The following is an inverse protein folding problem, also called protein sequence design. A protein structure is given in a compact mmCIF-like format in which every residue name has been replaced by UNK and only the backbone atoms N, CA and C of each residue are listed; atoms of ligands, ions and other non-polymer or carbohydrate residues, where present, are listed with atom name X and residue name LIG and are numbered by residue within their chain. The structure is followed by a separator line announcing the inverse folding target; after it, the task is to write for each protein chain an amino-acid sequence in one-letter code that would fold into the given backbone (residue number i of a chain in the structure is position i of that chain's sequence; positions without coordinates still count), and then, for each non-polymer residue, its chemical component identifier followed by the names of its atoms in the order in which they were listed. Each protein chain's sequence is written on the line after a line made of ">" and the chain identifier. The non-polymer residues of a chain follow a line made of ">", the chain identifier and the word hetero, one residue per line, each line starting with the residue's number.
data_IF_368606903223
#
_entry.id   IF_368606903223
#
_cell.length_a   1.000
_cell.length_b   1.000
_cell.length_c   1.000
_cell.angle_alpha   90.00
_cell.angle_beta   90.00
_cell.angle_gamma   90.00
#
_symmetry.space_group_name_H-M   'P 1'
#
loop_
_entity.id
_entity.type
_entity.pdbx_description
1 polymer ?
#
# COMPACT_ATOMS: atom_id res chain seq x y z
N UNK A 1 -30.43 -16.30 12.02
CA UNK A 1 -29.73 -16.37 10.89
C UNK A 1 -28.59 -15.76 10.73
N UNK A 2 -27.49 -16.53 10.60
CA UNK A 2 -26.01 -15.97 10.92
C UNK A 2 -25.74 -15.74 9.63
N UNK A 3 -25.17 -14.32 9.26
CA UNK A 3 -24.34 -13.83 8.49
C UNK A 3 -23.76 -12.48 8.04
N UNK A 4 -22.58 -12.63 9.32
CA UNK A 4 -21.86 -11.41 8.71
C UNK A 4 -20.48 -11.55 8.02
N UNK A 5 -20.57 -12.28 6.85
CA UNK A 5 -19.25 -12.86 6.64
C UNK A 5 -18.70 -11.35 4.92
N UNK A 6 -19.21 -10.14 5.21
CA UNK A 6 -18.39 -9.08 4.28
C UNK A 6 -17.50 -8.41 5.42
N UNK A 7 -17.13 -8.69 6.77
CA UNK A 7 -16.03 -7.31 7.20
C UNK A 7 -15.08 -7.56 7.01
N UNK A 8 -14.57 -9.19 7.04
CA UNK A 8 -13.51 -9.94 6.86
C UNK A 8 -13.27 -10.35 5.40
N UNK A 9 -13.72 -10.82 4.46
CA UNK A 9 -13.64 -10.72 3.03
C UNK A 9 -12.75 -9.70 1.75
N UNK A 10 -12.89 -9.00 2.94
CA UNK A 10 -11.50 -7.63 2.06
C UNK A 10 -10.83 -7.45 2.73
N UNK A 11 -9.46 -7.90 2.58
CA UNK A 11 -8.49 -7.52 2.41
C UNK A 11 -8.02 -6.09 2.11
N UNK A 12 -7.60 -5.18 3.08
CA UNK A 12 -7.22 -3.55 2.36
C UNK A 12 -6.03 -3.67 0.75
N UNK A 13 -5.48 -4.55 1.26
CA UNK A 13 -4.51 -5.34 -0.02
C UNK A 13 -5.05 -5.87 -1.49
N UNK A 14 -6.70 -6.16 -1.53
CA UNK A 14 -7.20 -6.69 -2.26
C UNK A 14 -8.07 -5.71 -2.91
N UNK A 15 -7.71 -4.19 -2.84
CA UNK A 15 -8.46 -3.07 -3.31
C UNK A 15 -7.45 -2.68 -4.01
N UNK A 16 -7.93 -2.68 -5.90
CA UNK A 16 -6.74 -2.38 -6.46
C UNK A 16 -6.23 -0.88 -6.66
N UNK A 17 -6.95 -0.37 -6.07
CA UNK A 17 -6.36 1.38 -5.43
C UNK A 17 -5.18 1.52 -4.36
N UNK A 18 -5.81 0.77 -3.79
CA UNK A 18 -4.89 0.51 -1.90
C UNK A 18 -3.39 0.31 -2.18
N UNK A 19 -3.21 -0.93 -3.69
CA UNK A 19 -2.48 -1.54 -3.77
C UNK A 19 -1.59 -0.36 -4.87
N UNK A 20 -2.24 0.04 -5.48
CA UNK A 20 -1.32 0.70 -6.38
C UNK A 20 -1.19 2.38 -5.86
N UNK A 21 -1.46 2.69 -4.48
CA UNK A 21 -1.46 3.60 -3.73
C UNK A 21 0.36 3.61 -3.24
N UNK A 22 -0.11 1.86 -2.66
CA UNK A 22 1.12 1.37 -1.73
C UNK A 22 2.56 1.35 -2.35
N UNK A 23 2.42 0.96 -3.81
CA UNK A 23 3.79 0.99 -4.93
C UNK A 23 4.09 2.20 -5.11
N UNK A 24 3.07 3.13 -5.36
CA UNK A 24 3.19 4.65 -6.09
C UNK A 24 4.25 5.46 -4.51
N UNK A 25 3.55 5.17 -3.39
CA UNK A 25 3.95 6.05 -2.11
C UNK A 25 5.36 5.31 -1.80
N UNK A 26 5.48 4.09 -1.82
CA UNK A 26 6.50 3.53 -1.14
C UNK A 26 7.84 3.85 -2.26
N UNK A 27 7.56 3.56 -3.53
CA UNK A 27 8.24 3.80 -4.52
C UNK A 27 9.23 4.92 -4.76
N UNK A 28 8.17 6.13 -4.49
CA UNK A 28 8.86 7.38 -4.18
C UNK A 28 9.65 7.72 -2.70
N UNK A 29 9.18 6.79 -1.57
CA UNK A 29 9.85 6.93 -0.66
C UNK A 29 11.36 6.47 -0.44
N UNK A 30 11.23 5.08 -1.32
CA UNK A 30 12.48 4.66 -1.66
C UNK A 30 13.53 5.72 -2.36
N UNK A 31 13.05 6.33 -3.45
CA UNK A 31 13.74 6.88 -4.42
C UNK A 31 14.32 8.68 -3.81
N UNK A 32 13.34 8.95 -2.92
CA UNK A 32 14.20 10.18 -1.99
C UNK A 32 15.43 9.65 -0.72
N UNK A 33 14.83 8.43 -0.62
CA UNK A 33 15.71 7.91 0.53
C UNK A 33 17.00 7.45 0.06
N UNK A 34 17.28 7.27 -1.27
CA UNK A 34 18.04 6.53 -2.08
C UNK A 34 19.00 8.24 -2.13
N UNK A 35 18.08 8.90 -2.98
CA UNK A 35 18.69 10.15 -3.25
C UNK A 35 19.04 11.23 -2.21
N UNK A 36 18.41 11.28 -0.93
CA UNK A 36 19.00 11.41 0.65
C UNK A 36 20.41 11.05 0.61
N UNK A 37 21.09 9.29 0.24
CA UNK A 37 21.85 8.81 0.78
C UNK A 37 23.59 9.51 -0.02
N UNK A 38 22.62 9.64 -1.81
CA UNK A 38 23.95 10.32 -1.85
C UNK A 38 23.81 11.61 -2.42
N UNK A 39 22.91 12.57 -1.72
CA UNK A 39 23.68 13.67 -1.10
C UNK A 39 24.56 14.24 0.31
N UNK A 40 25.01 13.13 0.57
CA UNK A 40 26.64 13.56 1.40
C UNK A 40 27.84 13.61 -0.10
#
# INVERSE_FOLDING_TARGET
>A
MSALPLADATRAADIPGVRLLGLVVGGLFLLIAIRAMFRR
#
